data_IF_705111470206
#
_entry.id   IF_705111470206
#
_cell.length_a   1.000
_cell.length_b   1.000
_cell.length_c   1.000
_cell.angle_alpha   90.00
_cell.angle_beta   90.00
_cell.angle_gamma   90.00
#
_symmetry.space_group_name_H-M   'P 1'
#
loop_
_entity.id
_entity.type
_entity.pdbx_description
1 polymer ?
#
# COMPACT_ATOMS: atom_id res chain seq x y z
N UNK A 1 7.53 14.27 -16.20
CA UNK A 1 7.78 15.08 -14.65
C UNK A 1 9.36 15.25 -14.56
N UNK A 2 10.09 15.82 -14.53
CA UNK A 2 11.35 16.59 -13.55
C UNK A 2 11.54 16.40 -12.26
N UNK A 3 10.52 15.50 -11.53
CA UNK A 3 10.72 15.22 -10.78
C UNK A 3 11.09 13.70 -10.40
N UNK A 4 12.17 12.98 -10.74
CA UNK A 4 12.65 11.41 -11.20
C UNK A 4 12.48 11.39 -9.49
N UNK A 5 12.76 11.37 -8.67
CA UNK A 5 12.48 11.15 -6.82
C UNK A 5 10.99 10.92 -6.40
N UNK A 6 9.85 11.48 -6.70
CA UNK A 6 8.80 11.76 -6.64
C UNK A 6 8.09 10.82 -7.68
N UNK A 7 8.25 10.24 -8.65
CA UNK A 7 7.92 9.40 -9.97
C UNK A 7 8.38 7.99 -9.15
N UNK A 8 9.65 7.65 -8.82
CA UNK A 8 10.55 6.26 -8.15
C UNK A 8 9.54 5.98 -7.37
N UNK A 9 9.55 6.62 -5.86
CA UNK A 9 8.45 6.71 -4.67
C UNK A 9 7.05 6.34 -5.20
N UNK A 10 6.56 6.79 -5.59
CA UNK A 10 5.56 6.73 -6.03
C UNK A 10 5.16 5.19 -6.68
N UNK A 11 6.01 5.08 -7.75
CA UNK A 11 5.85 3.81 -8.65
C UNK A 11 6.26 3.12 -7.32
N UNK A 12 7.11 2.43 -6.80
CA UNK A 12 7.34 1.79 -5.69
C UNK A 12 6.40 1.34 -4.53
N UNK A 13 5.89 2.77 -3.97
CA UNK A 13 4.83 2.77 -2.86
C UNK A 13 3.02 2.27 -3.77
N UNK A 14 3.07 2.94 -4.64
CA UNK A 14 1.50 2.47 -5.11
C UNK A 14 1.31 0.68 -5.11
N UNK A 15 2.53 -0.03 -5.11
CA UNK A 15 1.95 -1.28 -5.20
C UNK A 15 1.91 -1.87 -4.02
N UNK A 16 2.37 -1.66 -2.76
CA UNK A 16 1.83 -1.95 -1.38
C UNK A 16 0.26 -1.29 -0.94
N UNK A 17 0.17 -0.18 -1.60
CA UNK A 17 -0.84 -0.27 -1.32
C UNK A 17 -2.30 -0.56 -2.22
N UNK A 18 -1.80 -1.07 -2.96
CA UNK A 18 -2.49 -2.17 -4.34
C UNK A 18 -2.90 -3.43 -3.30
N UNK A 19 -1.49 -3.70 -2.53
CA UNK A 19 -1.51 -5.00 -1.96
C UNK A 19 -2.97 -4.69 -0.55
N UNK A 20 -2.71 -3.55 0.05
CA UNK A 20 -3.67 -3.65 0.85
C UNK A 20 -4.98 -3.51 0.62
N UNK A 21 -5.04 -2.59 -0.37
CA UNK A 21 -6.48 -2.80 -1.17
C UNK A 21 -7.22 -3.83 -1.23
N UNK A 22 -6.16 -4.98 -2.23
CA UNK A 22 -6.53 -6.41 -2.52
C UNK A 22 -7.50 -7.09 -1.18
N UNK A 23 -6.55 -7.01 0.18
CA UNK A 23 -6.75 -7.77 1.20
C UNK A 23 -8.34 -7.10 1.99
N UNK A 24 -8.32 -5.69 2.04
CA UNK A 24 -9.67 -5.28 2.04
C UNK A 24 -11.10 -5.57 1.06
N UNK A 25 -10.26 -5.31 -0.28
CA UNK A 25 -11.78 -6.18 -1.02
C UNK A 25 -12.01 -7.69 -1.13
N UNK A 26 -11.17 -8.52 -0.64
CA UNK A 26 -11.13 -9.67 -0.44
C UNK A 26 -12.47 -9.91 0.88
N UNK A 27 -11.88 -9.30 1.94
CA UNK A 27 -12.34 -9.20 3.35
C UNK A 27 -13.59 -8.81 3.17
N UNK A 28 -14.23 -8.23 2.17
CA UNK A 28 -15.31 -7.50 2.34
C UNK A 28 -15.54 -6.23 2.69
N UNK A 29 -15.25 -5.54 2.81
CA UNK A 29 -14.67 -4.29 3.60
C UNK A 29 -15.34 -3.23 3.20
N UNK A 30 -15.97 -3.39 2.08
CA UNK A 30 -16.62 -2.08 1.42
C UNK A 30 -15.96 -1.01 0.83
N UNK A 31 -16.41 -0.09 -0.22
CA UNK A 31 -16.48 1.12 -0.59
C UNK A 31 -15.64 1.88 -0.25
N UNK A 32 -16.75 2.48 1.10
CA UNK A 32 -15.63 2.95 1.73
C UNK A 32 -14.15 3.09 2.67
N UNK A 33 -13.76 2.11 2.69
CA UNK A 33 -12.83 1.53 3.33
C UNK A 33 -11.95 1.30 2.53
N UNK A 34 -12.40 0.82 0.96
CA UNK A 34 -11.33 1.11 -0.26
C UNK A 34 -10.70 2.80 -0.37
N UNK A 35 -11.78 3.51 -0.44
CA UNK A 35 -11.83 4.86 -0.45
C UNK A 35 -10.52 5.65 0.44
N UNK A 36 -11.08 5.19 1.43
CA UNK A 36 -10.11 5.39 3.11
C UNK A 36 -8.74 5.18 2.94
N UNK A 37 -8.64 3.55 2.67
CA UNK A 37 -7.36 3.36 1.74
C UNK A 37 -6.58 4.05 1.19
N UNK A 38 -7.08 4.28 -0.04
CA UNK A 38 -6.43 4.94 -1.05
C UNK A 38 -5.89 6.37 -1.03
N UNK A 39 -6.79 6.91 -0.28
CA UNK A 39 -6.57 8.51 0.67
C UNK A 39 -5.54 8.44 0.94
N UNK A 40 -5.61 7.45 2.26
CA UNK A 40 -4.57 7.39 3.58
C UNK A 40 -3.32 6.67 2.71
N UNK A 41 -3.21 6.06 1.62
CA UNK A 41 -1.87 5.54 0.91
C UNK A 41 -1.05 6.93 0.57
N UNK A 42 -2.15 8.10 -0.26
CA UNK A 42 -1.41 8.75 -0.68
C UNK A 42 -1.15 9.43 0.00
N UNK A 43 -1.19 10.04 0.59
CA UNK A 43 -0.85 10.60 2.20
C UNK A 43 0.84 10.11 2.29
N UNK A 44 0.31 8.78 2.44
CA UNK A 44 1.66 8.29 3.07
C UNK A 44 2.95 8.00 2.03
N UNK A 45 2.50 8.11 0.62
CA UNK A 45 3.54 8.36 0.01
C UNK A 45 4.02 9.80 -0.33
N UNK A 46 3.31 10.54 -0.52
CA UNK A 46 3.50 11.82 -0.42
C UNK A 46 4.62 12.47 0.89
N UNK A 47 4.16 11.92 2.04
CA UNK A 47 5.23 11.98 3.45
C UNK A 47 5.89 11.67 3.07
N UNK A 48 6.13 10.34 2.83
CA UNK A 48 7.54 9.54 2.80
C UNK A 48 9.05 10.81 1.71
N UNK A 49 8.07 10.41 0.17
CA UNK A 49 8.55 11.04 -1.02
C UNK A 49 9.19 12.66 -0.60
N UNK A 50 8.25 13.55 -0.22
CA UNK A 50 8.82 14.64 0.12
C UNK A 50 10.07 15.10 1.37
N UNK A 51 9.65 13.79 2.18
CA UNK A 51 11.10 13.64 2.99
C UNK A 51 12.33 13.06 2.36
N UNK A 52 12.44 12.90 1.25
CA UNK A 52 13.03 11.99 0.64
C UNK A 52 13.54 13.08 -0.42
N UNK A 53 13.15 14.61 -0.73
CA UNK A 53 13.44 15.74 -1.85
C UNK A 53 12.30 15.22 -2.99
N UNK A 54 11.19 14.92 -3.03
CA UNK A 54 10.67 14.98 -3.88
C UNK A 54 9.37 15.99 -3.57
N UNK A 55 8.80 16.36 -4.94
CA UNK A 55 7.91 17.59 -5.06
C UNK A 55 6.36 17.06 -4.81
N UNK A 56 5.57 17.63 -3.55
CA UNK A 56 4.24 16.95 -3.19
C UNK A 56 3.63 17.04 -4.04
N UNK A 57 3.40 18.13 -5.12
CA UNK A 57 2.71 17.67 -6.26
C UNK A 57 2.77 16.73 -7.33
N UNK A 58 3.30 16.40 -7.49
CA UNK A 58 3.93 15.25 -7.97
C UNK A 58 2.59 13.87 -7.95
N UNK A 59 2.76 13.86 -6.62
CA UNK A 59 1.83 12.48 -5.93
C UNK A 59 0.03 12.86 -6.19
N UNK A 60 -0.25 13.96 -6.22
CA UNK A 60 -1.48 14.51 -6.46
C UNK A 60 -1.69 14.71 -7.95
N UNK A 61 -0.85 14.48 -9.07
CA UNK A 61 -1.45 14.54 -10.48
C UNK A 61 -1.81 13.10 -10.89
N UNK A 62 -1.85 13.37 -12.15
CA UNK A 62 -2.25 11.78 -13.40
C UNK A 62 -1.05 10.62 -12.76
N UNK A 63 0.00 11.21 -13.03
CA UNK A 63 1.49 9.87 -12.49
C UNK A 63 1.37 9.67 -10.94
N UNK A 64 0.63 10.37 -10.04
CA UNK A 64 0.42 10.06 -8.70
C UNK A 64 -1.14 8.86 -8.48
N UNK A 65 -1.86 9.98 -8.53
CA UNK A 65 -3.03 9.75 -7.82
C UNK A 65 -3.75 9.02 -8.52
N UNK A 66 -4.11 9.36 -10.13
CA UNK A 66 -4.41 8.58 -10.93
C UNK A 66 -4.07 7.21 -11.22
N UNK A 67 -2.92 6.96 -11.27
CA UNK A 67 -2.43 5.75 -10.76
C UNK A 67 -2.51 4.96 -10.22
N UNK A 68 -2.31 5.44 -8.90
CA UNK A 68 -2.70 4.96 -7.28
C UNK A 68 -4.13 4.09 -7.66
N UNK A 69 -5.02 4.69 -7.98
CA UNK A 69 -6.39 4.46 -8.31
C UNK A 69 -7.03 3.33 -9.65
N UNK A 70 -6.24 3.00 -10.63
CA UNK A 70 -6.07 2.38 -11.67
C UNK A 70 -5.31 0.97 -11.16
N UNK A 71 -4.02 1.36 -10.17
CA UNK A 71 -3.49 0.25 -9.71
C UNK A 71 -3.84 -0.85 -8.60
N UNK A 72 -4.69 0.31 -8.41
CA UNK A 72 -5.82 -0.48 -6.47
C UNK A 72 -7.27 -1.07 -7.67
N UNK A 73 -7.04 -0.48 -8.40
CA UNK A 73 -8.96 -1.24 -8.83
C UNK A 73 -8.57 -1.81 -10.15
N UNK A 74 -7.72 -2.08 -10.50
CA UNK A 74 -7.53 -2.97 -11.52
C UNK A 74 -7.26 -4.56 -11.62
N UNK A 75 -7.96 -4.91 -12.19
CA UNK A 75 -8.74 -6.88 -11.88
C UNK A 75 -6.97 -7.17 -12.36
N UNK A 76 -6.16 -6.67 -12.97
CA UNK A 76 -4.93 -7.50 -13.65
C UNK A 76 -3.68 -6.96 -12.59
N UNK A 77 -3.99 -5.97 -11.62
CA UNK A 77 -2.55 -6.00 -10.71
C UNK A 77 -2.62 -7.15 -9.89
N UNK A 78 -1.41 -7.43 -10.08
CA UNK A 78 -0.52 -8.75 -9.71
C UNK A 78 -0.15 -8.35 -7.69
N UNK A 79 0.04 -7.23 -7.44
CA UNK A 79 0.12 -6.43 -6.37
C UNK A 79 -1.47 -6.91 -5.37
N UNK A 80 -2.43 -6.25 -5.88
CA UNK A 80 -3.88 -6.59 -5.78
C UNK A 80 -4.57 -8.10 -5.54
N UNK A 81 -3.63 -8.65 -6.86
CA UNK A 81 -4.22 -10.30 -6.70
C UNK A 81 -3.37 -10.75 -4.78
N UNK A 82 -2.41 -10.29 -4.97
CA UNK A 82 -1.71 -10.88 -3.98
C UNK A 82 -2.01 -10.69 -2.41
N UNK A 83 -2.99 -9.34 -2.68
CA UNK A 83 -3.35 -8.79 -1.06
C UNK A 83 -4.78 -9.74 -1.21
N UNK A 84 -5.48 -10.07 -2.59
CA UNK A 84 -6.73 -10.83 -2.06
C UNK A 84 -6.74 -12.36 -2.00
N UNK A 85 -5.05 -12.63 -2.55
CA UNK A 85 -5.10 -14.05 -1.89
C UNK A 85 -4.50 -14.19 -0.14
N UNK A 86 -3.83 -13.39 0.29
CA UNK A 86 -3.45 -12.88 1.78
C UNK A 86 -5.08 -12.83 2.51
N UNK A 87 -5.80 -12.14 1.89
CA UNK A 87 -6.93 -12.09 2.48
C UNK A 87 -7.55 -13.20 2.78
N UNK A 88 -7.49 -14.63 2.27
CA UNK A 88 -7.92 -15.64 1.94
C UNK A 88 -7.62 -16.56 2.88
N UNK A 89 -6.10 -16.10 3.53
CA UNK A 89 -5.92 -17.15 4.40
C UNK A 89 -4.29 -18.15 3.67
N UNK A 90 -4.05 -17.68 2.55
CA UNK A 90 -2.99 -18.28 1.90
C UNK A 90 -1.60 -18.18 2.76
N UNK A 91 -0.72 -18.65 2.71
CA UNK A 91 0.78 -18.37 3.33
C UNK A 91 1.65 -17.29 2.00
N UNK A 92 2.18 -16.38 2.32
CA UNK A 92 2.90 -15.68 1.39
C UNK A 92 3.75 -17.02 0.09
N UNK A 93 4.57 -18.46 1.19
CA UNK A 93 4.99 -19.21 -0.40
C UNK A 93 3.70 -19.85 -1.60
N UNK A 94 2.41 -19.88 -0.94
CA UNK A 94 1.39 -20.23 -1.63
C UNK A 94 1.16 -19.23 -2.75
N UNK A 95 1.04 -17.91 -1.93
CA UNK A 95 0.65 -16.48 -2.79
C UNK A 95 1.51 -16.57 -4.13
N UNK A 96 2.91 -16.53 -3.86
CA UNK A 96 4.28 -16.32 -4.82
C UNK A 96 3.41 -17.93 -5.65
N UNK A 97 3.39 -19.06 -5.67
CA UNK A 97 3.03 -19.88 -6.25
C UNK A 97 2.04 -19.18 -7.62
N UNK A 98 0.92 -18.81 -6.70
CA UNK A 98 -0.30 -18.99 -7.05
C UNK A 98 -0.20 -17.34 -8.65
N UNK A 99 0.50 -16.75 -8.32
CA UNK A 99 0.56 -15.70 -8.73
C UNK A 99 1.71 -15.67 -9.80
N UNK A 100 2.63 -17.04 -9.71
CA UNK A 100 3.64 -17.48 -10.72
C UNK A 100 4.57 -15.98 -11.64
N UNK A 101 4.56 -15.15 -10.93
CA UNK A 101 5.38 -13.70 -11.42
C UNK A 101 5.75 -12.85 -10.43
N UNK A 102 7.18 -12.13 -10.46
CA UNK A 102 7.01 -11.08 -9.67
C UNK A 102 6.35 -10.27 -8.86
N UNK A 103 6.16 -10.38 -7.49
CA UNK A 103 5.30 -9.25 -7.20
C UNK A 103 5.87 -8.22 -6.51
N UNK A 104 5.70 -6.72 -6.50
CA UNK A 104 6.76 -5.90 -6.77
C UNK A 104 6.41 -5.11 -4.98
N UNK A 105 4.98 -5.61 -4.36
CA UNK A 105 5.03 -5.21 -3.60
C UNK A 105 5.70 -5.80 -2.49
N UNK A 106 5.34 -7.07 -2.10
CA UNK A 106 6.69 -7.77 -1.33
C UNK A 106 8.08 -7.80 -1.54
N UNK A 107 8.64 -7.64 -2.72
CA UNK A 107 10.31 -7.18 -3.18
C UNK A 107 10.34 -5.71 -2.27
N UNK A 108 9.39 -4.69 -2.37
CA UNK A 108 9.49 -3.27 -1.94
C UNK A 108 9.46 -3.17 -0.57
N UNK A 109 8.46 -4.17 0.32
CA UNK A 109 7.53 -3.62 1.79
C UNK A 109 8.97 -3.71 2.63
N UNK A 110 9.96 -4.12 2.41
CA UNK A 110 11.42 -3.84 3.29
C UNK A 110 11.57 -2.86 3.26
N UNK A 111 12.40 -2.39 2.10
CA UNK A 111 13.36 -1.38 1.39
C UNK A 111 11.64 0.00 2.09
N UNK A 112 10.90 0.01 1.49
CA UNK A 112 9.71 1.30 2.62
C UNK A 112 9.75 1.25 3.83
N UNK A 113 9.69 0.01 4.39
CA UNK A 113 9.89 -0.27 6.02
C UNK A 113 11.05 0.41 6.34
N UNK A 114 12.29 0.01 5.83
CA UNK A 114 13.70 0.68 6.68
C UNK A 114 13.57 2.44 6.15
N UNK A 115 13.21 2.79 4.71
CA UNK A 115 12.85 4.52 4.31
C UNK A 115 11.62 5.10 5.63
N UNK A 116 10.93 4.35 6.16
CA UNK A 116 10.33 4.78 6.79
C UNK A 116 10.81 5.31 8.18
N UNK A 117 11.65 4.07 8.51
CA UNK A 117 12.39 4.37 9.82
C UNK A 117 13.35 5.59 9.66
N UNK A 118 14.12 5.48 8.38
CA UNK A 118 15.23 5.96 8.29
C UNK A 118 14.84 7.43 8.16
N UNK A 119 13.50 7.86 7.82
CA UNK A 119 13.60 9.52 7.55
C UNK A 119 12.25 9.66 9.05
N UNK A 120 11.74 8.82 9.75
CA UNK A 120 10.83 8.95 11.17
C UNK A 120 9.70 9.36 10.47
N UNK A 121 9.11 8.70 9.51
CA UNK A 121 7.84 9.28 8.87
C UNK A 121 6.83 8.02 9.29
N UNK A 122 5.73 8.43 9.59
CA UNK A 122 4.67 7.47 9.68
C UNK A 122 3.88 6.89 8.59
N UNK A 123 3.94 5.88 8.64
CA UNK A 123 3.27 4.88 7.68
C UNK A 123 2.42 3.46 8.02
N UNK A 124 1.24 3.78 8.31
CA UNK A 124 0.41 3.25 8.71
C UNK A 124 0.17 2.00 7.94
N UNK A 125 -0.06 2.12 6.14
CA UNK A 125 -0.50 0.84 5.98
C UNK A 125 0.85 0.22 5.61
N UNK A 126 2.15 0.80 5.33
CA UNK A 126 3.23 0.14 5.14
C UNK A 126 3.34 -0.60 6.02
N UNK A 127 3.29 -0.20 7.37
CA UNK A 127 3.69 -0.64 8.72
C UNK A 127 3.12 -1.83 9.12
N UNK A 128 1.20 -1.98 8.43
CA UNK A 128 0.51 -3.28 8.61
C UNK A 128 0.95 -4.26 7.48
N UNK A 129 1.02 -3.87 6.34
CA UNK A 129 1.11 -5.03 5.04
C UNK A 129 2.87 -5.37 5.51
N UNK A 130 3.90 -4.84 5.96
CA UNK A 130 4.84 -5.47 6.40
C UNK A 130 4.64 -6.51 7.35
N UNK A 131 3.57 -6.12 8.90
CA UNK A 131 4.00 -6.93 9.84
C UNK A 131 2.83 -8.24 9.50
N UNK A 132 1.71 -7.73 8.59
CA UNK A 132 1.22 -9.59 7.48
C UNK A 132 2.32 -9.81 7.01
N UNK A 133 2.61 -9.40 6.39
CA UNK A 133 3.92 -10.40 5.08
C UNK A 133 4.63 -11.09 5.87
N UNK A 134 5.61 -10.63 7.01
CA UNK A 134 6.85 -10.75 7.87
C UNK A 134 6.27 -11.43 9.70
N UNK A 135 5.66 -10.82 10.03
CA UNK A 135 4.81 -11.12 11.45
C UNK A 135 4.31 -11.75 11.84
N UNK A 136 2.96 -12.36 10.77
CA UNK A 136 2.16 -13.33 10.97
C UNK A 136 0.67 -12.44 11.59
N UNK A 137 0.72 -11.44 11.35
CA UNK A 137 -0.27 -10.33 11.68
C UNK A 137 -1.35 -10.55 10.89
N UNK A 138 -3.04 -10.84 11.53
CA UNK A 138 -4.07 -11.50 10.49
C UNK A 138 -4.57 -10.23 9.52
N UNK A 139 -4.67 -10.19 8.86
CA UNK A 139 -5.07 -9.33 7.41
C UNK A 139 -6.30 -8.59 7.70
N UNK A 140 -7.21 -9.63 8.68
CA UNK A 140 -8.57 -8.56 8.81
C UNK A 140 -8.59 -7.28 9.78
N UNK A 141 -7.96 -7.93 10.93
CA UNK A 141 -7.34 -6.76 11.79
C UNK A 141 -6.44 -5.98 11.84
N UNK A 142 -5.70 -5.99 10.70
CA UNK A 142 -4.87 -5.28 10.35
C UNK A 142 -5.52 -3.96 9.48
N UNK A 143 -6.32 -4.16 8.43
CA UNK A 143 -7.19 -3.17 7.86
C UNK A 143 -8.39 -2.42 9.14
N UNK A 144 -9.05 -3.15 9.79
CA UNK A 144 -9.48 -3.46 11.15
C UNK A 144 -8.65 -1.94 11.68
N UNK A 145 -7.35 -2.26 12.10
CA UNK A 145 -6.60 -1.33 12.73
C UNK A 145 -6.28 0.14 11.84
N UNK A 146 -6.28 -0.26 10.77
CA UNK A 146 -6.25 1.23 9.80
C UNK A 146 -7.29 2.41 9.57
N UNK A 147 -8.38 1.48 9.66
CA UNK A 147 -9.30 2.07 10.37
C UNK A 147 -9.86 2.57 11.64
N UNK A 148 -9.48 2.52 12.40
CA UNK A 148 -9.90 2.97 13.93
C UNK A 148 -8.58 4.34 13.83
N UNK A 149 -7.87 3.90 13.64
CA UNK A 149 -6.80 5.17 13.15
C UNK A 149 -7.07 6.53 12.60
N UNK A 150 -7.96 6.04 11.21
CA UNK A 150 -8.42 7.04 10.95
C UNK A 150 -9.72 8.10 11.84
N UNK A 151 -10.31 7.52 12.56
CA UNK A 151 -11.37 7.67 13.49
C UNK A 151 -10.40 9.01 14.46
N UNK A 152 -9.36 7.96 15.26
CA UNK A 152 -8.90 9.03 16.06
C UNK A 152 -8.15 10.26 15.08
N UNK A 153 -7.75 10.48 13.75
CA UNK A 153 -7.10 11.49 13.08
C UNK A 153 -8.20 12.43 13.04
N UNK A 154 -9.13 12.20 12.82
CA UNK A 154 -10.54 13.08 12.30
C UNK A 154 -10.85 13.83 13.95
N UNK A 155 -10.62 13.35 14.90
CA UNK A 155 -10.79 14.07 15.88
C UNK A 155 -9.97 14.77 16.82
#
# INVERSE_FOLDING_TARGET
>A
SDDVIGVEYGSALKNIIAFCAGISVELNFGDNTFAALLTRGLAEIARLGVKAGAKKETFYGLTGLGDLIVTCSSEHSRNRKAGRLIGRGLSLDEVKKEVGMVIESVDNIQSAYELKKKYNVEMPIVEEVYNVLFNNENPKEAVYRLMQRDKKAEN
#
